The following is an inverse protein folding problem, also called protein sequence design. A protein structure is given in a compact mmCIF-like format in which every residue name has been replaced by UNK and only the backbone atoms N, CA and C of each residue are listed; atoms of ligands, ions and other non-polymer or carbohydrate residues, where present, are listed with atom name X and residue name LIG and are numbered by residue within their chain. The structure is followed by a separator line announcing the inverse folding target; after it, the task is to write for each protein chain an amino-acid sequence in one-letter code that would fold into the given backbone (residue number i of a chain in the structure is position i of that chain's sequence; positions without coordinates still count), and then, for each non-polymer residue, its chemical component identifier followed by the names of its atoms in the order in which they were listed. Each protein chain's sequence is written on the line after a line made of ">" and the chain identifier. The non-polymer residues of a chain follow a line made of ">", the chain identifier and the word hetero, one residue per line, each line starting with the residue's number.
data_IF_571838930491
#
_entry.id   IF_571838930491
#
_cell.length_a   1.000
_cell.length_b   1.000
_cell.length_c   1.000
_cell.angle_alpha   90.00
_cell.angle_beta   90.00
_cell.angle_gamma   90.00
#
_symmetry.space_group_name_H-M   'P 1'
#
loop_
_entity.id
_entity.type
_entity.pdbx_description
1 polymer ?
#
# COMPACT_ATOMS: atom_id res chain seq x y z
N UNK A 1 -23.95 5.43 -4.21
CA UNK A 1 -24.10 4.35 -4.92
C UNK A 1 -23.65 4.03 -6.58
N UNK A 2 -22.94 2.93 -6.97
CA UNK A 2 -21.97 3.19 -8.27
C UNK A 2 -22.46 2.19 -9.34
N UNK A 3 -24.19 3.01 -9.76
CA UNK A 3 -24.54 2.58 -10.47
C UNK A 3 -24.18 2.19 -12.13
N UNK A 4 -23.78 3.93 -12.25
CA UNK A 4 -23.37 3.80 -13.55
C UNK A 4 -21.70 3.14 -13.79
N UNK A 5 -21.28 2.68 -13.17
CA UNK A 5 -19.83 1.83 -13.26
C UNK A 5 -20.37 0.18 -13.35
N UNK A 6 -20.81 -0.04 -13.02
CA UNK A 6 -21.70 -1.53 -12.77
C UNK A 6 -23.25 -1.94 -13.52
N UNK A 7 -23.51 -0.53 -14.20
CA UNK A 7 -24.54 -1.15 -14.98
C UNK A 7 -24.77 -2.14 -16.12
N UNK A 8 -25.59 -3.25 -15.97
CA UNK A 8 -25.72 -4.65 -16.71
C UNK A 8 -24.31 -5.56 -16.31
N UNK A 9 -23.66 -5.08 -15.21
CA UNK A 9 -22.83 -6.38 -15.14
C UNK A 9 -23.80 -7.43 -14.09
N UNK A 10 -23.26 -8.69 -14.33
CA UNK A 10 -22.85 -9.75 -13.78
C UNK A 10 -22.29 -10.11 -12.72
N UNK A 11 -22.64 -11.16 -12.14
CA UNK A 11 -21.72 -11.07 -10.79
C UNK A 11 -20.45 -11.96 -11.31
N UNK A 12 -20.23 -13.03 -12.31
CA UNK A 12 -19.27 -13.43 -12.74
C UNK A 12 -18.57 -12.41 -13.40
N UNK A 13 -18.49 -11.12 -14.10
CA UNK A 13 -18.12 -10.39 -14.77
C UNK A 13 -17.57 -9.81 -13.52
N UNK A 14 -17.91 -9.29 -12.75
CA UNK A 14 -17.42 -8.83 -11.39
C UNK A 14 -16.06 -9.48 -10.75
N UNK A 15 -16.33 -10.72 -10.37
CA UNK A 15 -15.35 -11.71 -9.54
C UNK A 15 -14.02 -11.55 -10.81
N UNK A 16 -14.75 -12.05 -12.21
CA UNK A 16 -13.05 -12.34 -12.90
C UNK A 16 -12.22 -10.54 -13.28
N UNK A 17 -13.10 -9.53 -13.48
CA UNK A 17 -12.79 -8.33 -13.15
C UNK A 17 -11.55 -8.10 -11.82
N UNK A 18 -12.17 -8.39 -10.42
CA UNK A 18 -11.17 -8.61 -9.51
C UNK A 18 -10.21 -9.21 -9.25
N UNK A 19 -10.65 -10.60 -9.93
CA UNK A 19 -9.12 -11.62 -9.71
C UNK A 19 -8.18 -11.35 -10.58
N UNK A 20 -8.53 -11.00 -12.18
CA UNK A 20 -7.50 -10.26 -13.15
C UNK A 20 -6.60 -9.21 -12.63
N UNK A 21 -7.31 -8.05 -12.22
CA UNK A 21 -6.62 -7.04 -11.69
C UNK A 21 -5.79 -7.53 -9.93
N UNK A 22 -6.08 -8.05 -9.19
CA UNK A 22 -4.88 -8.56 -8.31
C UNK A 22 -3.85 -9.30 -9.14
N UNK A 23 -4.25 -10.51 -9.57
CA UNK A 23 -3.28 -11.67 -10.79
C UNK A 23 -2.48 -10.54 -11.42
N UNK A 24 -3.02 -9.77 -12.06
CA UNK A 24 -2.09 -8.93 -13.13
C UNK A 24 -0.97 -7.84 -12.39
N UNK A 25 -1.22 -7.90 -11.10
CA UNK A 25 -0.31 -7.29 -10.35
C UNK A 25 0.21 -7.89 -9.24
N UNK A 26 0.65 -9.01 -9.65
CA UNK A 26 0.82 -10.36 -8.89
C UNK A 26 0.92 -10.07 -6.80
N UNK A 27 -0.30 -9.03 -6.59
CA UNK A 27 -0.59 -8.80 -5.36
C UNK A 27 0.02 -9.76 -3.94
N UNK A 28 -0.54 -11.08 -4.38
CA UNK A 28 -0.39 -12.32 -3.56
C UNK A 28 1.04 -12.53 -3.34
N UNK A 29 2.22 -12.10 -4.26
CA UNK A 29 3.68 -11.70 -4.06
C UNK A 29 4.52 -10.89 -3.56
N UNK A 30 3.71 -9.58 -3.92
CA UNK A 30 4.09 -8.71 -3.09
C UNK A 30 4.11 -8.52 -1.19
N UNK A 31 2.56 -9.35 -0.99
CA UNK A 31 2.17 -9.66 -0.30
C UNK A 31 3.09 -10.16 0.99
N UNK A 32 4.14 -11.59 0.05
CA UNK A 32 4.63 -12.57 0.87
C UNK A 32 6.06 -11.86 0.84
N UNK A 33 6.68 -11.02 -0.32
CA UNK A 33 7.44 -10.10 -0.01
C UNK A 33 7.86 -9.09 1.24
N UNK A 34 6.29 -8.48 1.51
CA UNK A 34 6.55 -7.69 2.77
C UNK A 34 7.26 -7.67 3.74
N UNK A 35 7.14 -9.40 3.94
CA UNK A 35 7.21 -10.15 5.47
C UNK A 35 8.21 -11.02 5.42
N UNK A 36 9.10 -11.05 4.65
CA UNK A 36 10.07 -11.84 4.11
C UNK A 36 11.75 -11.28 3.75
N UNK A 37 12.50 -11.32 4.67
CA UNK A 37 13.61 -10.79 5.39
C UNK A 37 14.30 -10.25 4.40
N UNK A 38 14.47 -10.83 2.97
CA UNK A 38 15.32 -10.25 1.98
C UNK A 38 14.69 -9.32 1.59
N UNK A 39 13.53 -8.89 1.89
CA UNK A 39 12.48 -7.54 1.25
C UNK A 39 12.11 -6.85 1.95
N UNK A 40 12.67 -6.46 3.58
CA UNK A 40 12.59 -6.11 4.36
C UNK A 40 12.79 -4.40 3.60
N UNK A 41 11.74 -3.22 4.56
CA UNK A 41 12.15 -1.89 4.57
C UNK A 41 14.39 -1.77 4.89
N UNK A 42 15.23 -0.83 4.39
CA UNK A 42 16.04 -0.18 5.31
C UNK A 42 15.51 -0.11 6.53
N UNK A 43 16.27 -0.51 8.01
CA UNK A 43 15.71 0.42 9.20
C UNK A 43 17.31 1.29 9.10
N UNK A 44 16.83 2.67 8.78
CA UNK A 44 17.83 4.02 8.54
C UNK A 44 17.56 4.99 9.92
N UNK A 45 16.50 4.80 10.77
CA UNK A 45 16.57 5.51 11.63
C UNK A 45 15.17 4.80 12.85
N UNK A 46 15.85 5.11 14.04
CA UNK A 46 15.08 4.56 15.05
C UNK A 46 13.55 5.05 15.11
N UNK A 47 12.59 4.41 15.40
CA UNK A 47 10.96 5.01 15.28
C UNK A 47 11.07 6.10 16.52
N UNK A 48 11.45 6.25 18.06
CA UNK A 48 11.46 6.99 18.47
C UNK A 48 11.40 8.74 17.92
N UNK A 49 13.40 8.57 17.08
CA UNK A 49 13.78 9.83 16.58
C UNK A 49 12.63 10.30 15.13
N UNK A 50 12.35 9.23 14.15
CA UNK A 50 11.64 9.13 13.45
C UNK A 50 10.35 10.11 13.89
N UNK A 51 9.80 10.06 15.12
CA UNK A 51 8.59 10.43 15.71
C UNK A 51 8.93 11.88 16.32
N UNK A 52 9.92 11.66 16.87
CA UNK A 52 10.49 13.10 17.40
C UNK A 52 10.82 14.79 15.80
N UNK A 53 11.18 13.84 14.99
CA UNK A 53 11.48 14.73 13.04
C UNK A 53 9.42 14.70 12.81
N UNK A 54 8.67 13.88 12.78
CA UNK A 54 7.49 13.98 12.47
C UNK A 54 6.88 14.97 13.50
N UNK A 55 7.12 15.37 15.11
CA UNK A 55 6.23 16.04 15.62
C UNK A 55 7.20 17.51 15.54
N UNK A 56 8.06 18.15 15.15
CA UNK A 56 8.88 18.78 14.62
C UNK A 56 8.59 19.04 13.54
N UNK A 57 7.59 18.89 12.85
CA UNK A 57 7.31 18.95 11.60
C UNK A 57 8.40 19.07 10.25
N UNK A 58 9.66 18.16 10.53
CA UNK A 58 10.30 17.93 9.42
C UNK A 58 10.05 16.87 8.60
N UNK A 59 8.36 17.16 7.99
CA UNK A 59 8.27 15.84 6.98
C UNK A 59 7.45 16.57 5.72
N UNK A 60 7.62 15.84 4.87
CA UNK A 60 6.82 16.27 3.49
C UNK A 60 6.10 15.53 3.12
N UNK A 61 4.90 15.29 2.76
CA UNK A 61 3.91 15.00 1.93
C UNK A 61 4.32 14.56 0.29
N UNK A 62 4.54 13.36 0.46
CA UNK A 62 5.24 12.81 -0.72
C UNK A 62 3.93 11.86 -1.63
N UNK A 63 4.15 11.85 -3.43
CA UNK A 63 3.57 11.04 -3.96
C UNK A 63 4.12 9.49 -3.27
N UNK A 64 3.18 8.34 -3.52
CA UNK A 64 3.46 7.21 -3.32
C UNK A 64 4.10 6.74 -4.30
N UNK A 65 4.38 7.17 -6.00
CA UNK A 65 5.27 6.71 -6.80
C UNK A 65 6.57 7.43 -6.09
N UNK A 66 6.69 8.23 -5.62
CA UNK A 66 8.10 9.32 -5.14
C UNK A 66 8.62 8.83 -4.25
N UNK A 67 8.09 7.71 -2.95
CA UNK A 67 8.20 6.88 -1.81
C UNK A 67 9.26 6.42 -1.32
N UNK A 68 9.77 5.33 -2.58
CA UNK A 68 11.06 4.52 -2.58
C UNK A 68 12.09 4.89 -2.50
N UNK A 69 12.56 4.34 -1.05
CA UNK A 69 13.93 5.15 -0.98
C UNK A 69 13.75 6.37 0.37
N UNK A 70 12.90 6.85 0.28
CA UNK A 70 12.51 8.10 1.40
C UNK A 70 12.16 7.44 2.88
N UNK A 71 12.42 7.86 3.96
CA UNK A 71 12.52 7.92 5.03
C UNK A 71 10.97 7.66 5.60
N UNK A 72 9.96 6.60 5.79
CA UNK A 72 8.77 6.86 6.66
C UNK A 72 8.67 7.74 8.20
N UNK A 73 8.13 8.70 8.55
CA UNK A 73 8.10 9.27 9.29
C UNK A 73 6.32 8.58 10.83
N UNK A 74 5.81 7.78 9.41
CA UNK A 74 4.59 7.01 10.40
C UNK A 74 4.24 5.82 9.46
N UNK A 75 3.70 5.12 10.43
CA UNK A 75 3.67 3.16 9.90
C UNK A 75 3.01 3.54 8.73
N UNK A 76 2.99 2.74 7.74
CA UNK A 76 2.49 2.36 6.90
C UNK A 76 1.33 0.61 6.60
N UNK A 77 0.19 1.21 7.34
CA UNK A 77 -1.02 0.07 6.90
C UNK A 77 -1.77 -0.19 6.41
N UNK A 78 -1.82 -1.26 5.60
CA UNK A 78 -2.90 -1.63 4.81
C UNK A 78 -3.76 -2.84 5.18
N UNK A 79 -4.97 -2.69 4.78
CA UNK A 79 -5.37 -4.20 5.01
C UNK A 79 -5.50 -4.45 3.38
N UNK A 80 -5.59 -6.10 3.14
CA UNK A 80 -4.87 -7.04 4.02
C UNK A 80 -3.27 -6.77 4.32
N UNK A 81 -2.42 -7.16 5.00
CA UNK A 81 -2.83 -8.26 6.04
C UNK A 81 -3.32 -7.30 7.60
N UNK A 82 -3.43 -5.94 7.53
CA UNK A 82 -3.90 -5.46 8.61
C UNK A 82 -2.27 -5.53 10.15
N UNK A 83 -1.48 -5.17 9.02
CA UNK A 83 0.26 -4.99 10.30
C UNK A 83 0.46 -3.93 9.24
N UNK A 84 1.83 -3.53 10.14
CA UNK A 84 2.69 -2.74 9.67
C UNK A 84 3.68 -2.77 8.64
N UNK A 85 3.55 -2.54 7.22
CA UNK A 85 4.60 -2.88 6.39
C UNK A 85 5.84 -2.32 6.25
N UNK A 86 5.36 -1.20 6.38
CA UNK A 86 6.84 -0.28 7.17
C UNK A 86 6.78 0.82 8.13
N UNK A 87 7.90 0.52 9.21
CA UNK A 87 7.95 1.45 10.12
C UNK A 87 8.00 2.69 10.32
N UNK A 88 7.90 3.60 11.25
CA UNK A 88 8.70 4.79 11.57
C UNK A 88 9.91 4.71 10.92
N UNK A 89 10.71 5.51 10.44
CA UNK A 89 12.36 5.09 10.63
C UNK A 89 12.73 4.00 9.43
N UNK A 90 12.07 3.15 9.19
CA UNK A 90 12.22 3.17 7.45
C UNK A 90 12.85 3.34 6.50
N UNK A 91 13.39 3.41 5.31
CA UNK A 91 13.27 3.29 4.09
C UNK A 91 11.89 2.98 3.46
N UNK A 92 11.08 3.61 2.59
CA UNK A 92 9.95 2.93 1.61
C UNK A 92 10.75 1.71 0.56
N UNK A 93 10.60 0.59 0.80
CA UNK A 93 10.76 -0.42 0.04
C UNK A 93 9.92 -0.68 -1.90
N UNK A 94 10.77 -0.78 -2.74
CA UNK A 94 10.19 -1.38 -3.81
C UNK A 94 8.91 -1.98 -3.70
N UNK A 95 9.25 -3.31 -2.77
CA UNK A 95 7.58 -3.73 -2.69
C UNK A 95 6.85 -3.19 -1.84
N UNK A 96 6.72 -2.50 -1.17
CA UNK A 96 6.02 -1.71 -0.48
C UNK A 96 5.53 -0.78 -1.17
N UNK A 97 6.14 0.35 -1.63
CA UNK A 97 5.28 1.16 -2.80
C UNK A 97 4.55 0.63 -3.72
N UNK A 98 5.01 -0.59 -4.16
CA UNK A 98 4.48 -1.36 -5.52
C UNK A 98 2.99 -1.91 -5.04
N UNK A 99 2.74 -2.55 -3.83
CA UNK A 99 1.76 -3.13 -3.04
C UNK A 99 0.86 -1.66 -2.67
N UNK A 100 1.29 -1.03 -2.29
CA UNK A 100 0.98 0.60 -2.30
C UNK A 100 -0.43 0.95 -3.24
N UNK A 101 0.51 0.56 -3.94
CA UNK A 101 0.16 1.33 -5.42
C UNK A 101 -1.02 0.62 -6.26
N UNK A 102 -0.49 -0.43 -5.91
CA UNK A 102 -1.76 -1.54 -6.00
C UNK A 102 -2.85 -1.76 -5.69
N UNK A 103 -3.16 -1.25 -4.72
CA UNK A 103 -4.40 -1.11 -3.21
C UNK A 103 -5.01 0.18 -3.98
N UNK A 104 -4.41 1.75 -3.84
CA UNK A 104 -4.86 3.02 -4.43
C UNK A 104 -5.55 2.40 -6.06
N UNK A 105 -4.81 1.64 -6.83
CA UNK A 105 -5.31 1.59 -8.57
C UNK A 105 -7.03 1.18 -8.41
N UNK A 106 -6.72 -0.23 -7.24
CA UNK A 106 -7.73 -0.83 -6.88
C UNK A 106 -8.86 -0.22 -6.22
N UNK A 107 -8.74 0.97 -5.51
CA UNK A 107 -9.55 1.87 -5.25
C UNK A 107 -10.69 2.59 -6.13
N UNK A 108 -9.45 3.00 -6.72
CA UNK A 108 -9.98 3.94 -8.12
C UNK A 108 -11.00 3.14 -9.05
N UNK A 109 -10.52 2.19 -9.19
CA UNK A 109 -10.93 0.90 -10.64
C UNK A 109 -12.06 0.28 -9.85
N UNK A 110 -12.27 -0.15 -8.70
CA UNK A 110 -13.41 -1.03 -8.02
C UNK A 110 -13.88 -0.45 -7.29
N UNK A 111 -14.36 0.52 -7.06
CA UNK A 111 -15.20 1.51 -5.96
C UNK A 111 -16.71 0.46 -5.67
N UNK A 112 -16.21 0.94 -4.13
CA UNK A 112 -17.04 -0.67 -3.46
C UNK A 112 -16.61 -1.73 -2.87
N UNK A 113 -15.26 -1.76 -3.37
CA UNK A 113 -14.47 -2.77 -3.13
C UNK A 113 -12.81 -2.39 -2.62
N UNK A 114 -13.19 -1.24 -2.39
CA UNK A 114 -12.38 -0.81 -1.67
C UNK A 114 -10.91 -1.03 -0.38
N UNK A 115 -9.91 -1.49 -0.68
CA UNK A 115 -9.17 -1.93 0.78
C UNK A 115 -9.26 -0.88 1.46
N UNK A 116 -9.07 -0.90 2.62
CA UNK A 116 -8.94 -0.13 3.79
C UNK A 116 -7.31 0.14 4.08
N UNK A 117 -7.31 1.37 4.27
CA UNK A 117 -5.08 1.83 5.09
C UNK A 117 -5.03 3.02 5.44
N UNK A 118 -4.47 2.58 6.26
CA UNK A 118 -3.96 4.09 6.99
C UNK A 118 -2.55 3.75 6.93
#
# INVERSE_FOLDING_TARGET
>A
SHLDKYKGYHIRQLCQEMHDFYKDRNVSILQQRLFLYDYFPEYVMNPQEANFEFQRGKGELVPLSEAEGRIALEGALPYPPGVLCVQPGECWSKTACDYFLALEEGINKLPGFAPEIQ
#
